data_IF_536195551119
#
_entry.id   IF_536195551119
#
_cell.length_a   1.000
_cell.length_b   1.000
_cell.length_c   1.000
_cell.angle_alpha   90.00
_cell.angle_beta   90.00
_cell.angle_gamma   90.00
#
_symmetry.space_group_name_H-M   'P 1'
#
loop_
_entity.id
_entity.type
_entity.pdbx_description
1 polymer ?
#
# COMPACT_ATOMS: atom_id res chain seq x y z
N UNK A 1 -20.46 4.27 -27.81
CA UNK A 1 -19.80 4.69 -26.61
C UNK A 1 -18.81 3.19 -26.41
N UNK A 2 -17.15 3.40 -26.92
CA UNK A 2 -16.46 1.90 -26.65
C UNK A 2 -16.02 2.11 -25.35
N UNK A 3 -16.63 1.07 -24.60
CA UNK A 3 -15.90 0.99 -23.10
C UNK A 3 -14.81 -0.16 -23.88
N UNK A 4 -14.05 0.76 -22.94
CA UNK A 4 -12.19 0.09 -22.64
C UNK A 4 -12.08 -0.46 -21.42
N UNK A 5 -12.36 -1.66 -21.54
CA UNK A 5 -12.62 -2.77 -20.17
C UNK A 5 -10.88 -3.16 -19.99
N UNK A 6 -10.54 -1.98 -18.55
CA UNK A 6 -9.29 -2.91 -18.04
C UNK A 6 -9.03 -3.76 -17.54
N UNK A 7 -8.66 -4.94 -18.27
CA UNK A 7 -8.26 -6.39 -17.96
C UNK A 7 -7.33 -6.07 -16.89
N UNK A 8 -7.06 -6.89 -15.80
CA UNK A 8 -5.93 -7.29 -14.28
C UNK A 8 -4.91 -7.48 -14.97
N UNK A 9 -3.70 -7.50 -14.47
CA UNK A 9 -2.50 -8.30 -14.58
C UNK A 9 -2.66 -9.36 -13.90
N UNK A 10 -2.85 -10.64 -14.34
CA UNK A 10 -2.95 -11.71 -13.55
C UNK A 10 -1.26 -12.13 -12.95
N UNK A 11 -1.16 -12.40 -12.06
CA UNK A 11 -0.15 -12.83 -10.87
C UNK A 11 -0.46 -13.77 -9.77
N UNK A 12 0.40 -14.57 -10.12
CA UNK A 12 0.03 -16.20 -9.78
C UNK A 12 1.42 -17.18 -9.23
N UNK A 13 0.99 -17.89 -7.89
CA UNK A 13 2.27 -18.54 -7.28
C UNK A 13 2.88 -17.50 -6.04
N UNK A 14 4.72 -17.68 -5.80
CA UNK A 14 4.96 -17.53 -4.78
C UNK A 14 4.97 -16.14 -4.66
N UNK A 15 5.43 -15.13 -3.36
CA UNK A 15 6.11 -13.80 -3.35
C UNK A 15 6.89 -13.23 -4.58
N UNK A 16 8.13 -13.83 -4.74
CA UNK A 16 9.14 -13.80 -5.95
C UNK A 16 8.87 -14.09 -7.35
N UNK A 17 7.96 -14.92 -7.51
CA UNK A 17 7.20 -15.27 -8.91
C UNK A 17 5.88 -14.34 -9.30
N UNK A 18 5.35 -13.87 -8.36
CA UNK A 18 4.19 -12.83 -8.51
C UNK A 18 5.40 -11.34 -8.98
N UNK A 19 6.20 -11.10 -8.12
CA UNK A 19 7.30 -9.99 -8.43
C UNK A 19 8.14 -9.81 -9.87
N UNK A 20 8.22 -10.53 -10.31
CA UNK A 20 9.12 -11.59 -11.21
C UNK A 20 7.83 -11.27 -12.63
N UNK A 21 6.18 -11.56 -12.69
CA UNK A 21 5.62 -11.46 -13.28
C UNK A 21 5.09 -10.30 -13.75
N UNK A 22 5.31 -9.38 -12.68
CA UNK A 22 5.26 -7.83 -13.14
C UNK A 22 5.89 -7.78 -13.93
N UNK A 23 7.24 -7.35 -14.39
CA UNK A 23 8.09 -7.52 -15.58
C UNK A 23 7.39 -8.12 -17.00
N UNK A 24 7.59 -9.24 -16.69
CA UNK A 24 6.85 -10.36 -17.65
C UNK A 24 5.78 -9.85 -18.24
N UNK A 25 4.68 -9.15 -17.49
CA UNK A 25 3.93 -9.15 -17.93
C UNK A 25 3.72 -7.19 -18.51
N UNK A 26 4.22 -6.52 -18.51
CA UNK A 26 4.48 -5.34 -18.54
C UNK A 26 5.81 -4.61 -19.51
N UNK A 27 6.73 -5.90 -19.74
CA UNK A 27 8.07 -5.32 -20.51
C UNK A 27 8.14 -3.86 -20.87
N UNK A 28 7.06 -3.94 -21.86
CA UNK A 28 6.69 -1.88 -22.16
C UNK A 28 7.26 -0.79 -21.25
N UNK A 29 7.01 -1.34 -20.18
CA UNK A 29 6.89 -0.33 -19.43
C UNK A 29 8.14 -0.21 -18.52
N UNK A 30 9.07 -0.67 -18.71
CA UNK A 30 10.24 -1.43 -17.83
C UNK A 30 11.08 0.51 -18.08
N UNK A 31 11.28 0.98 -19.06
CA UNK A 31 11.79 2.36 -19.13
C UNK A 31 11.15 3.20 -17.98
N UNK A 32 10.25 3.31 -18.44
CA UNK A 32 9.09 4.45 -17.41
C UNK A 32 9.23 3.97 -15.93
N UNK A 33 9.15 2.81 -15.65
CA UNK A 33 9.58 2.32 -13.88
C UNK A 33 10.97 2.94 -13.91
N UNK A 34 12.15 2.67 -14.44
CA UNK A 34 13.43 2.30 -13.94
C UNK A 34 13.67 4.06 -13.96
N UNK A 35 13.12 4.79 -14.79
CA UNK A 35 12.95 6.05 -14.34
C UNK A 35 12.21 7.08 -13.38
N UNK A 36 11.00 6.31 -12.91
CA UNK A 36 10.08 6.94 -11.75
C UNK A 36 11.33 6.67 -10.54
N UNK A 37 11.64 5.54 -10.60
CA UNK A 37 12.20 4.81 -9.50
C UNK A 37 13.44 5.76 -9.12
N UNK A 38 14.51 6.13 -10.26
CA UNK A 38 15.67 6.70 -10.01
C UNK A 38 15.67 8.08 -10.19
N UNK A 39 15.04 8.85 -10.71
CA UNK A 39 13.94 9.94 -10.15
C UNK A 39 13.46 10.91 -8.83
N UNK A 40 12.84 9.59 -8.38
CA UNK A 40 12.68 9.58 -6.50
C UNK A 40 13.91 9.55 -6.03
N UNK A 41 14.87 8.65 -6.13
CA UNK A 41 15.63 8.31 -5.37
C UNK A 41 16.85 9.38 -5.79
N UNK A 42 16.52 10.33 -7.06
CA UNK A 42 17.65 11.27 -6.64
C UNK A 42 17.24 12.46 -5.85
N UNK A 43 16.16 13.05 -6.05
CA UNK A 43 15.22 13.95 -5.51
C UNK A 43 15.28 13.73 -4.16
N UNK A 44 15.33 12.45 -3.28
CA UNK A 44 15.66 12.17 -1.63
C UNK A 44 17.01 11.79 -1.35
N UNK A 45 18.58 12.04 -2.56
CA UNK A 45 19.40 11.57 -2.44
C UNK A 45 20.25 12.79 -1.19
N UNK A 46 20.03 14.11 -0.72
CA UNK A 46 20.41 14.48 0.06
C UNK A 46 20.21 13.96 1.85
N UNK A 47 18.51 13.51 2.00
CA UNK A 47 18.01 12.84 3.25
C UNK A 47 18.73 11.50 2.88
N UNK A 48 18.93 10.80 2.13
CA UNK A 48 19.33 9.35 2.14
C UNK A 48 20.94 9.23 2.61
N UNK A 49 21.49 10.47 2.26
CA UNK A 49 22.76 10.57 3.55
C UNK A 49 22.88 10.84 4.60
N UNK A 50 21.75 11.17 5.14
CA UNK A 50 21.59 11.54 6.41
C UNK A 50 21.94 10.34 7.70
N UNK A 51 22.81 9.97 8.50
CA UNK A 51 23.04 8.26 9.24
C UNK A 51 21.37 8.10 9.69
N UNK A 52 21.06 8.69 10.57
CA UNK A 52 19.62 8.58 10.98
C UNK A 52 19.15 8.10 9.73
N UNK A 53 18.58 8.44 9.19
CA UNK A 53 17.96 7.56 7.51
C UNK A 53 18.25 6.10 7.06
N UNK A 54 19.77 6.50 6.89
CA UNK A 54 20.49 4.97 6.84
C UNK A 54 20.26 4.15 7.70
N UNK A 55 20.67 4.50 9.61
CA UNK A 55 20.13 3.42 9.98
C UNK A 55 18.83 3.06 9.91
N UNK A 56 17.77 4.12 9.82
CA UNK A 56 16.48 3.84 9.87
C UNK A 56 15.73 2.75 8.76
N UNK A 57 16.54 2.79 7.81
CA UNK A 57 16.33 1.57 6.68
C UNK A 57 17.01 0.76 6.47
N UNK A 58 18.12 0.25 7.40
CA UNK A 58 18.81 -0.96 7.86
C UNK A 58 17.65 -1.47 8.99
N UNK A 59 17.58 -0.83 9.83
CA UNK A 59 16.63 -1.51 11.03
C UNK A 59 15.19 -1.92 10.31
N UNK A 60 14.83 -0.93 9.34
CA UNK A 60 13.12 -1.45 8.74
C UNK A 60 13.20 -2.46 7.74
N UNK A 61 14.32 -2.96 7.27
CA UNK A 61 15.03 -3.97 6.50
C UNK A 61 14.88 -4.96 7.34
N UNK A 62 15.75 -4.94 8.26
CA UNK A 62 15.50 -6.17 9.31
C UNK A 62 14.46 -6.54 9.88
N UNK A 63 13.61 -5.53 10.79
CA UNK A 63 12.22 -5.79 11.20
C UNK A 63 11.27 -6.35 9.63
N UNK A 64 11.49 -6.14 8.45
CA UNK A 64 10.56 -6.42 7.58
C UNK A 64 10.88 -7.75 6.91
N UNK A 65 12.15 -8.02 7.12
CA UNK A 65 12.58 -9.67 6.77
C UNK A 65 11.92 -10.68 7.99
N UNK A 66 11.89 -10.35 8.94
CA UNK A 66 11.08 -10.99 10.16
C UNK A 66 10.02 -11.04 10.24
N UNK A 67 9.06 -9.61 9.95
CA UNK A 67 7.60 -9.45 9.85
C UNK A 67 6.85 -9.79 8.86
N UNK A 68 7.42 -9.80 7.46
CA UNK A 68 6.90 -9.71 6.23
C UNK A 68 7.90 -10.22 5.28
N UNK A 69 8.44 -11.29 5.48
CA UNK A 69 9.56 -12.03 4.48
C UNK A 69 9.07 -11.88 3.04
N UNK A 70 7.92 -12.51 2.92
CA UNK A 70 6.80 -12.72 1.37
C UNK A 70 7.09 -10.74 0.89
N UNK A 71 6.66 -9.84 1.45
CA UNK A 71 6.66 -8.55 0.51
C UNK A 71 8.23 -8.52 0.08
N UNK A 72 8.92 -9.02 0.95
CA UNK A 72 10.55 -8.61 0.38
C UNK A 72 11.10 -9.51 -0.85
N UNK A 73 10.31 -10.60 -0.70
CA UNK A 73 10.79 -11.82 -1.75
C UNK A 73 9.44 -11.13 -2.97
N UNK A 74 8.69 -10.72 -2.78
CA UNK A 74 8.26 -10.02 -4.11
C UNK A 74 8.50 -8.38 -4.30
N UNK A 75 9.42 -7.84 -3.70
CA UNK A 75 10.46 -6.73 -4.11
C UNK A 75 11.42 -7.27 -4.64
N UNK A 76 12.31 -8.49 -4.28
CA UNK A 76 13.11 -8.83 -5.23
C UNK A 76 12.75 -9.12 -6.32
N UNK A 77 11.86 -10.42 -6.41
CA UNK A 77 11.14 -10.52 -8.21
C UNK A 77 11.02 -9.43 -8.63
N UNK A 78 10.58 -7.79 -8.33
CA UNK A 78 10.40 -7.21 -9.27
C UNK A 78 11.50 -6.36 -9.64
N UNK A 79 12.24 -6.35 -8.59
CA UNK A 79 13.91 -5.87 -8.81
C UNK A 79 14.54 -6.55 -9.92
N UNK A 80 14.87 -7.87 -9.95
CA UNK A 80 15.17 -8.81 -10.33
C UNK A 80 14.78 -8.71 -11.82
N UNK A 81 13.47 -9.05 -12.33
CA UNK A 81 12.29 -8.37 -13.20
C UNK A 81 12.93 -7.34 -14.15
N UNK A 82 12.62 -5.88 -13.76
CA UNK A 82 12.98 -4.39 -13.88
C UNK A 82 14.74 -4.28 -14.24
N UNK A 83 15.09 -5.15 -13.35
CA UNK A 83 16.71 -4.92 -13.58
C UNK A 83 16.95 -4.06 -12.19
N UNK A 84 16.48 -3.68 -11.45
CA UNK A 84 16.63 -2.69 -10.54
C UNK A 84 17.26 -3.50 -9.34
N UNK A 85 18.14 -2.71 -8.29
CA UNK A 85 18.79 -2.99 -7.02
C UNK A 85 17.53 -3.41 -5.98
N UNK A 86 17.36 -4.05 -5.64
CA UNK A 86 16.09 -4.43 -4.15
C UNK A 86 16.31 -3.87 -3.04
N UNK A 87 17.76 -3.26 -3.13
CA UNK A 87 17.91 -2.06 -2.18
C UNK A 87 17.31 -0.58 -2.51
N UNK A 88 17.83 -0.12 -3.78
CA UNK A 88 17.15 0.88 -4.06
C UNK A 88 15.82 1.32 -4.30
N UNK A 89 14.59 -0.49 -4.70
CA UNK A 89 13.57 -0.56 -5.12
C UNK A 89 13.05 -0.42 -3.41
N UNK A 90 13.55 -1.17 -2.11
CA UNK A 90 12.80 -1.22 -0.86
C UNK A 90 13.30 0.55 -0.40
N UNK A 91 14.43 1.11 -0.71
CA UNK A 91 13.93 2.17 0.01
C UNK A 91 13.21 3.67 -0.77
N UNK A 92 13.33 2.88 -2.97
CA UNK A 92 11.87 3.72 -3.02
C UNK A 92 10.50 3.65 -2.49
N UNK A 93 9.93 2.62 -1.94
CA UNK A 93 8.60 2.42 -1.43
C UNK A 93 8.42 2.70 -0.15
N UNK A 94 9.60 2.91 0.56
CA UNK A 94 10.11 3.59 1.79
C UNK A 94 10.26 4.93 2.02
N UNK A 95 10.29 5.55 0.46
CA UNK A 95 10.63 7.44 0.47
C UNK A 95 9.17 7.88 1.02
N UNK A 96 7.89 7.18 0.95
CA UNK A 96 6.77 8.17 1.43
C UNK A 96 6.55 8.37 3.28
N UNK A 97 7.62 7.27 3.90
CA UNK A 97 7.99 7.44 5.45
C UNK A 97 8.61 8.38 5.53
N UNK A 98 10.09 8.28 4.96
CA UNK A 98 11.50 9.12 4.95
C UNK A 98 10.88 10.72 5.00
N UNK A 99 10.35 10.85 3.69
CA UNK A 99 10.45 12.00 3.08
C UNK A 99 8.85 12.80 2.97
N UNK A 100 8.76 13.51 4.51
CA UNK A 100 7.27 14.23 4.45
C UNK A 100 7.22 15.24 3.88
N UNK A 101 8.39 15.69 3.00
CA UNK A 101 8.57 17.04 2.06
C UNK A 101 9.51 16.58 0.64
N UNK A 102 8.65 16.01 -0.16
CA UNK A 102 8.07 16.17 -1.69
C UNK A 102 7.57 17.47 -1.51
N UNK A 103 7.16 18.60 -1.83
CA UNK A 103 6.44 19.36 -1.32
C UNK A 103 5.15 19.17 -2.87
N UNK A 104 4.91 18.22 -2.74
CA UNK A 104 3.43 17.46 -4.05
C UNK A 104 2.68 17.18 -3.60
N UNK A 105 1.79 18.38 -3.81
CA UNK A 105 0.30 18.44 -3.56
C UNK A 105 -0.60 17.18 -4.16
N UNK A 106 0.13 15.53 -3.60
CA UNK A 106 -0.64 14.73 -3.60
C UNK A 106 -2.05 14.85 -3.05
N UNK A 107 -3.27 14.27 -3.76
CA UNK A 107 -4.33 14.26 -2.45
C UNK A 107 -4.64 13.23 -2.88
N UNK A 108 -5.49 12.38 -1.49
CA UNK A 108 -6.52 11.23 -1.99
C UNK A 108 -7.46 11.70 -0.94
N UNK A 109 -8.51 11.17 -1.62
CA UNK A 109 -9.96 11.28 -0.33
C UNK A 109 -10.64 9.30 -0.67
N UNK A 110 -10.62 8.67 0.34
CA UNK A 110 -11.13 7.54 0.55
C UNK A 110 -12.58 7.51 1.57
N UNK A 111 -13.63 7.10 0.83
CA UNK A 111 -14.59 6.53 1.62
C UNK A 111 -15.54 5.92 1.26
N UNK A 112 -16.40 5.08 2.33
CA UNK A 112 -17.03 3.68 2.73
C UNK A 112 -18.40 4.35 3.00
N UNK A 113 -19.30 3.31 2.58
CA UNK A 113 -20.73 3.67 2.69
C UNK A 113 -21.48 2.34 3.11
N UNK A 114 -21.86 2.00 4.41
CA UNK A 114 -22.47 0.60 4.85
C UNK A 114 -23.41 0.34 4.00
N UNK A 115 -24.52 0.94 3.06
CA UNK A 115 -25.85 0.55 2.11
C UNK A 115 -25.60 1.54 1.20
N UNK A 116 -25.97 0.41 0.12
CA UNK A 116 -26.32 1.86 -1.16
C UNK A 116 -27.17 0.29 -1.65
N UNK A 117 -27.93 0.90 -2.61
CA UNK A 117 -28.81 0.10 -3.90
C UNK A 117 -27.73 -1.37 -4.68
N UNK A 118 -26.49 -1.92 -4.45
CA UNK A 118 -25.45 -2.51 -4.76
C UNK A 118 -24.66 -3.26 -3.98
N UNK A 119 -24.96 -2.75 -2.34
CA UNK A 119 -24.44 -3.40 -1.14
C UNK A 119 -23.51 -2.36 -0.49
N UNK A 120 -22.30 -2.68 0.08
CA UNK A 120 -21.65 -1.41 0.82
C UNK A 120 -20.73 -1.14 -0.02
N UNK A 121 -19.78 0.22 -0.21
CA UNK A 121 -19.05 0.56 -1.46
C UNK A 121 -17.90 1.14 -0.80
N UNK A 122 -16.78 1.05 -0.70
CA UNK A 122 -15.45 1.54 -0.84
C UNK A 122 -14.90 2.14 -2.27
N UNK A 123 -14.78 3.49 -1.78
CA UNK A 123 -14.42 3.83 -3.29
C UNK A 123 -13.28 5.42 -2.38
N UNK A 124 -11.94 4.79 -3.79
CA UNK A 124 -10.84 6.09 -3.49
C UNK A 124 -11.13 6.52 -4.51
N UNK A 125 -10.15 7.85 -4.34
CA UNK A 125 -9.48 8.91 -5.72
C UNK A 125 -7.96 9.16 -5.17
N UNK A 126 -7.02 8.89 -6.16
CA UNK A 126 -5.74 9.53 -5.87
C UNK A 126 -5.49 10.22 -6.96
N UNK A 127 -4.90 11.24 -6.10
CA UNK A 127 -4.06 12.52 -6.83
C UNK A 127 -2.71 11.80 -6.91
N UNK A 128 -2.06 12.19 -8.02
CA UNK A 128 -0.52 11.52 -7.83
C UNK A 128 0.16 12.22 -9.36
N UNK A 129 1.57 11.82 -9.20
CA UNK A 129 2.47 12.92 -10.33
C UNK A 129 1.91 11.89 -11.72
N UNK A 130 1.72 12.85 -12.43
CA UNK A 130 1.44 12.49 -13.87
C UNK A 130 2.50 11.13 -14.40
N UNK A 131 3.86 11.53 -14.71
CA UNK A 131 5.01 10.78 -14.63
C UNK A 131 4.31 9.23 -14.23
N UNK A 132 3.64 8.62 -13.33
CA UNK A 132 3.58 7.56 -12.36
C UNK A 132 2.07 6.98 -13.11
N UNK A 133 1.25 7.68 -13.96
CA UNK A 133 -0.09 7.54 -14.45
C UNK A 133 -0.08 6.27 -15.30
N UNK A 134 1.01 5.65 -15.95
CA UNK A 134 0.92 5.02 -16.95
C UNK A 134 1.36 3.37 -16.17
N UNK A 135 1.70 3.62 -14.94
CA UNK A 135 2.24 2.70 -13.88
C UNK A 135 1.07 2.01 -12.94
N UNK A 136 0.20 2.61 -13.17
CA UNK A 136 -1.12 2.47 -12.41
C UNK A 136 -1.51 1.16 -13.10
N UNK A 137 -1.94 0.22 -12.29
CA UNK A 137 -2.24 -1.11 -12.76
C UNK A 137 -3.16 -2.09 -11.48
N UNK A 138 -3.80 -2.61 -12.07
CA UNK A 138 -4.72 -3.54 -11.32
C UNK A 138 -4.58 -5.22 -11.50
N UNK A 139 -4.17 -5.30 -10.48
CA UNK A 139 -3.79 -6.81 -10.44
C UNK A 139 -4.53 -7.72 -9.97
N UNK A 140 -4.78 -8.93 -10.42
CA UNK A 140 -5.57 -10.32 -9.80
C UNK A 140 -4.72 -11.22 -9.30
N UNK A 141 -4.35 -11.16 -7.86
CA UNK A 141 -3.10 -12.03 -7.41
C UNK A 141 -3.47 -13.02 -6.34
N UNK A 142 -2.77 -14.55 -6.81
CA UNK A 142 -3.30 -15.52 -6.11
C UNK A 142 -1.66 -16.45 -5.31
N UNK A 143 -1.70 -16.82 -4.22
CA UNK A 143 -0.81 -18.04 -4.04
C UNK A 143 -1.17 -18.78 -3.65
N UNK A 144 -0.32 -19.92 -3.46
CA UNK A 144 -0.41 -21.39 -2.80
C UNK A 144 -1.02 -21.54 -1.29
N UNK A 145 -0.22 -20.35 -0.94
CA UNK A 145 0.27 -20.01 0.85
C UNK A 145 -1.02 -19.68 1.21
N UNK A 146 -1.91 -19.04 0.57
CA UNK A 146 -3.42 -18.49 0.72
C UNK A 146 -4.35 -18.72 0.32
N UNK A 147 -4.36 -20.50 0.12
CA UNK A 147 -5.33 -21.34 -0.53
C UNK A 147 -6.37 -20.87 -1.36
N UNK A 148 -7.26 -20.41 -0.99
CA UNK A 148 -8.61 -20.40 -2.18
C UNK A 148 -8.58 -19.04 -2.23
N UNK A 149 -7.85 -18.26 -1.53
CA UNK A 149 -7.56 -16.61 -1.55
C UNK A 149 -7.34 -15.95 -2.74
N UNK A 150 -8.26 -15.35 -3.00
CA UNK A 150 -7.66 -14.37 -4.66
C UNK A 150 -7.38 -12.56 -3.58
N UNK A 151 -6.52 -11.78 -3.94
CA UNK A 151 -7.23 -9.96 -4.08
C UNK A 151 -6.90 -9.46 -5.51
N UNK A 152 -7.55 -8.80 -5.66
CA UNK A 152 -7.38 -7.75 -6.10
C UNK A 152 -7.13 -6.84 -5.70
N UNK A 153 -5.77 -6.14 -6.36
CA UNK A 153 -4.76 -4.92 -5.53
C UNK A 153 -4.54 -4.09 -6.93
N UNK A 154 -4.99 -2.43 -6.49
CA UNK A 154 -4.49 -1.92 -7.07
C UNK A 154 -3.43 -0.97 -7.10
N UNK A 155 -2.74 -0.49 -7.29
CA UNK A 155 -1.26 -0.06 -7.36
C UNK A 155 -0.10 0.60 -8.21
N UNK A 156 1.01 0.27 -8.23
CA UNK A 156 1.88 0.60 -9.49
C UNK A 156 2.66 -0.53 -9.43
N UNK A 157 2.52 -0.59 -10.71
CA UNK A 157 4.53 -1.26 -11.24
C UNK A 157 5.72 -0.73 -10.31
N UNK A 158 6.21 -1.67 -9.78
CA UNK A 158 7.32 -1.79 -8.84
C UNK A 158 6.34 -1.90 -7.46
N UNK A 159 5.52 -1.85 -7.47
CA UNK A 159 4.99 -1.96 -5.86
C UNK A 159 4.48 -3.47 -5.41
N UNK A 160 4.72 -4.00 -4.69
CA UNK A 160 4.32 -5.38 -4.20
C UNK A 160 3.18 -5.26 -3.24
N UNK A 161 1.71 -6.13 -3.83
CA UNK A 161 0.81 -5.88 -3.03
C UNK A 161 -0.43 -4.84 -3.54
N UNK A 162 -0.87 -4.78 -2.17
CA UNK A 162 -1.47 -3.16 -2.41
C UNK A 162 -1.01 -2.17 -1.76
N UNK A 163 -0.45 -1.52 -3.17
CA UNK A 163 0.15 0.02 -2.67
C UNK A 163 -0.35 0.72 -2.65
N UNK A 164 -2.22 1.19 -3.00
CA UNK A 164 -2.96 2.24 -2.75
C UNK A 164 -4.87 1.40 -2.62
N UNK A 165 -4.52 0.22 -3.06
CA UNK A 165 -6.18 -0.27 -2.41
C UNK A 165 -6.05 -1.83 -2.98
N UNK A 166 -6.97 -2.23 -2.19
CA UNK A 166 -7.05 -3.72 -2.67
C UNK A 166 -8.80 -4.33 -2.47
N UNK A 167 -9.16 -5.40 -2.46
CA UNK A 167 -10.05 -6.60 -1.89
C UNK A 167 -9.49 -7.90 -2.03
N UNK A 168 -10.05 -8.56 -1.46
CA UNK A 168 -10.16 -10.20 -1.78
C UNK A 168 -11.35 -10.64 -1.33
N UNK A 169 -11.50 -12.25 -2.05
CA UNK A 169 -13.00 -12.73 -2.12
C UNK A 169 -13.60 -13.22 -1.26
N UNK A 170 -13.19 -12.71 -0.25
CA UNK A 170 -14.01 -12.93 1.13
C UNK A 170 -14.85 -11.78 1.15
N UNK A 171 -14.47 -10.75 0.97
CA UNK A 171 -15.40 -9.36 0.31
C UNK A 171 -14.85 -8.29 1.29
N UNK A 172 -13.52 -8.49 1.74
CA UNK A 172 -12.67 -7.44 2.70
C UNK A 172 -12.14 -6.35 1.60
N UNK A 173 -12.61 -5.14 1.55
CA UNK A 173 -12.21 -3.95 0.95
C UNK A 173 -10.99 -3.22 1.79
N UNK A 174 -10.16 -2.34 1.09
CA UNK A 174 -8.95 -1.72 2.03
C UNK A 174 -8.18 -0.73 1.04
N UNK A 175 -8.27 0.72 1.74
CA UNK A 175 -7.80 1.49 1.18
C UNK A 175 -7.23 2.62 1.54
N UNK A 176 -5.98 3.62 1.49
CA UNK A 176 -4.94 4.29 1.92
C UNK A 176 -5.13 5.89 1.45
N UNK A 177 -4.94 6.37 2.71
CA UNK A 177 -4.86 7.83 2.36
C UNK A 177 -2.60 7.87 2.83
N UNK A 178 -2.19 9.22 2.05
CA UNK A 178 -0.91 9.29 3.08
C UNK A 178 -1.41 10.67 3.50
N UNK A 179 -0.74 10.37 4.76
CA UNK A 179 -0.68 11.96 5.75
C UNK A 179 1.21 11.78 6.16
N UNK A 180 1.28 12.69 6.67
CA UNK A 180 2.65 13.27 6.92
C UNK A 180 2.75 12.65 8.49
N UNK A 181 3.87 12.58 8.69
CA UNK A 181 4.32 12.01 10.00
C UNK A 181 5.64 12.54 10.16
N UNK A 182 5.90 13.14 11.03
CA UNK A 182 7.35 14.06 11.53
C UNK A 182 8.23 12.82 12.15
N UNK A 183 7.73 11.62 12.96
CA UNK A 183 9.24 10.99 13.28
C UNK A 183 8.88 9.31 13.12
N UNK A 184 9.10 8.71 11.94
CA UNK A 184 8.78 7.30 11.45
C UNK A 184 9.76 6.56 12.42
N UNK A 185 9.28 5.40 13.00
CA UNK A 185 9.53 4.24 13.78
C UNK A 185 9.81 3.23 12.82
N UNK A 186 10.64 1.94 13.40
CA UNK A 186 10.22 0.89 12.61
C UNK A 186 9.23 0.10 13.66
N UNK A 187 8.63 -0.46 12.37
CA UNK A 187 6.93 -1.36 12.07
C UNK A 187 6.66 -1.59 10.85
N UNK A 188 5.41 -1.75 11.30
CA UNK A 188 5.07 -2.12 9.52
C UNK A 188 4.73 -1.00 8.84
N UNK A 189 4.73 -1.29 7.36
CA UNK A 189 4.72 -0.30 6.66
C UNK A 189 3.40 -0.28 6.00
N UNK A 190 2.65 0.68 6.11
CA UNK A 190 0.86 0.33 5.50
C UNK A 190 1.07 -0.50 4.90
N UNK A 191 1.64 -0.10 3.28
CA UNK A 191 1.16 -1.27 2.19
C UNK A 191 1.10 -2.38 2.22
N UNK A 192 2.65 -2.98 2.87
CA UNK A 192 2.66 -4.15 3.38
C UNK A 192 1.98 -4.87 4.38
N UNK A 193 1.52 -3.87 5.07
CA UNK A 193 0.23 -4.48 6.46
C UNK A 193 -1.21 -4.34 5.42
N UNK A 194 -1.48 -3.73 4.80
CA UNK A 194 -2.42 -3.65 3.77
C UNK A 194 -2.46 -4.61 3.02
N UNK A 195 -1.68 -5.87 2.72
CA UNK A 195 -1.13 -6.91 1.72
C UNK A 195 -1.71 -7.48 3.12
N UNK A 196 -1.18 -7.73 3.75
CA UNK A 196 -1.14 -8.87 5.02
C UNK A 196 -2.81 -9.03 5.47
N UNK A 197 -3.47 -7.72 5.22
CA UNK A 197 -4.56 -7.95 6.00
C UNK A 197 -5.61 -8.14 4.69
N UNK A 198 -5.39 -8.12 3.70
CA UNK A 198 -6.28 -8.74 2.62
C UNK A 198 -5.60 -10.19 2.39
N UNK A 199 -4.77 -10.88 2.72
CA UNK A 199 -4.33 -12.27 2.87
C UNK A 199 -4.91 -12.91 3.85
N UNK A 200 -4.90 -12.60 4.75
CA UNK A 200 -5.40 -12.93 6.22
C UNK A 200 -6.59 -12.88 7.02
N UNK A 201 -7.39 -11.92 6.62
CA UNK A 201 -8.21 -11.30 7.46
C UNK A 201 -10.04 -11.55 6.11
N UNK A 202 -10.77 -11.45 7.23
CA UNK A 202 -12.10 -12.03 6.10
C UNK A 202 -12.80 -10.31 6.57
N UNK A 203 -12.96 -10.18 7.41
CA UNK A 203 -13.76 -9.07 8.05
C UNK A 203 -13.27 -7.75 8.42
N UNK A 204 -13.75 -6.79 8.62
CA UNK A 204 -13.36 -5.32 9.27
C UNK A 204 -13.04 -5.41 10.76
N UNK A 205 -13.53 -6.27 11.77
CA UNK A 205 -12.96 -7.06 12.93
C UNK A 205 -11.81 -7.69 12.83
N UNK A 206 -11.50 -8.49 11.73
CA UNK A 206 -10.69 -8.96 11.72
C UNK A 206 -8.90 -8.26 11.07
N UNK A 207 -9.84 -7.48 10.52
CA UNK A 207 -8.16 -6.39 10.04
C UNK A 207 -8.29 -5.41 11.20
N UNK A 208 -8.88 -4.68 11.79
CA UNK A 208 -8.77 -3.75 13.31
C UNK A 208 -7.59 -4.78 14.00
N UNK A 209 -7.88 -6.30 14.16
CA UNK A 209 -7.12 -6.72 15.34
C UNK A 209 -5.95 -6.60 15.06
N UNK A 210 -5.61 -6.61 14.00
CA UNK A 210 -4.27 -7.11 13.06
C UNK A 210 -3.82 -6.00 13.39
N UNK A 211 -4.16 -4.91 12.67
CA UNK A 211 -3.67 -3.20 12.95
C UNK A 211 -3.09 -2.95 14.18
N UNK A 212 -4.11 -3.22 14.63
CA UNK A 212 -4.12 -2.55 16.50
C UNK A 212 -3.31 -3.44 16.59
N UNK A 213 -2.27 -4.56 16.75
CA UNK A 213 -1.95 -5.36 17.41
C UNK A 213 -0.18 -5.64 17.08
N UNK A 214 0.26 -4.99 15.93
CA UNK A 214 1.26 -4.18 15.64
C UNK A 214 1.86 -3.20 15.42
N UNK A 215 3.43 -2.84 15.97
CA UNK A 215 3.99 -1.58 15.80
C UNK A 215 3.94 -1.01 14.11
N UNK A 216 3.57 0.15 13.68
CA UNK A 216 3.89 1.19 12.52
C UNK A 216 4.80 1.85 12.29
N UNK A 217 5.23 1.66 11.09
CA UNK A 217 6.38 3.36 10.83
C UNK A 217 5.84 4.63 11.22
N UNK A 218 4.28 4.51 10.90
CA UNK A 218 4.14 6.03 11.29
C UNK A 218 3.26 6.82 9.71
N UNK A 219 2.15 7.37 9.76
CA UNK A 219 1.53 7.98 8.80
C UNK A 219 0.97 7.54 7.84
N UNK A 220 0.03 7.82 7.06
CA UNK A 220 -0.88 7.78 6.77
C UNK A 220 -2.55 7.60 7.33
N UNK A 221 -3.66 6.87 6.39
CA UNK A 221 -4.99 6.21 7.21
C UNK A 221 -4.82 5.05 6.08
N UNK A 222 -6.06 4.18 7.10
CA UNK A 222 -6.84 3.27 6.06
C UNK A 222 -7.95 2.92 6.53
N UNK A 223 -8.78 3.15 5.56
CA UNK A 223 -10.11 2.74 5.24
C UNK A 223 -10.55 1.65 4.99
N UNK A 224 -11.57 0.52 5.71
CA UNK A 224 -11.86 -0.25 5.67
C UNK A 224 -13.19 -0.58 5.17
N UNK A 225 -13.93 -1.40 4.63
CA UNK A 225 -15.39 -1.96 4.28
C UNK A 225 -15.21 -3.44 3.87
N UNK A 226 -16.45 -4.40 4.40
CA UNK A 226 -16.52 -5.61 4.29
C UNK A 226 -17.83 -5.51 3.91
N UNK A 227 -18.35 -6.82 3.26
CA UNK A 227 -19.51 -7.52 2.26
C UNK A 227 -20.56 -6.79 3.52
N UNK A 228 -20.60 -7.13 4.43
CA UNK A 228 -21.55 -7.20 5.31
C UNK A 228 -22.22 -5.80 6.24
N UNK A 229 -21.27 -4.33 5.55
CA UNK A 229 -21.47 -3.62 5.54
C UNK A 229 -20.70 -2.72 6.92
N UNK A 230 -19.71 -3.81 7.39
CA UNK A 230 -18.78 -3.06 8.70
C UNK A 230 -18.28 -1.91 8.10
N UNK A 231 -17.23 -1.01 8.38
CA UNK A 231 -15.95 -0.02 7.78
C UNK A 231 -15.96 0.51 9.11
N UNK A 232 -14.57 0.85 8.87
CA UNK A 232 -13.63 2.11 10.00
C UNK A 232 -12.46 2.21 9.27
N UNK A 233 -12.26 3.53 9.45
CA UNK A 233 -11.25 4.58 9.24
C UNK A 233 -9.69 4.23 10.33
N UNK A 234 -8.71 4.27 10.16
CA UNK A 234 -7.54 4.00 10.93
C UNK A 234 -6.93 5.00 10.75
N UNK A 235 -6.31 5.66 11.70
CA UNK A 235 -4.59 6.78 11.24
C UNK A 235 -4.11 6.19 11.92
N UNK A 236 -2.82 5.89 11.38
CA UNK A 236 -1.42 5.29 12.17
C UNK A 236 -0.18 6.58 12.24
N UNK A 237 0.02 6.17 13.34
CA UNK A 237 1.04 6.98 14.15
C UNK A 237 1.86 5.75 14.49
N UNK A 238 3.18 6.24 14.84
CA UNK A 238 3.93 5.12 15.84
C UNK A 238 4.05 5.31 17.20
N UNK A 239 3.58 3.48 17.18
CA UNK A 239 3.06 3.31 18.81
C UNK A 239 1.77 3.71 18.97
N UNK A 240 0.55 4.26 18.32
CA UNK A 240 -0.67 4.53 18.25
C UNK A 240 -1.49 4.31 17.28
N UNK A 241 -2.54 4.28 17.17
CA UNK A 241 -3.34 4.00 16.04
C UNK A 241 -4.86 4.85 16.78
N UNK A 242 -5.15 5.98 16.07
CA UNK A 242 -6.77 6.50 16.19
C UNK A 242 -7.66 5.05 15.30
N UNK A 243 -9.01 5.01 15.59
CA UNK A 243 -9.73 4.36 15.14
C UNK A 243 -11.04 4.69 15.05
N UNK A 244 -12.04 5.61 14.15
CA UNK A 244 -13.31 5.92 13.90
C UNK A 244 -13.85 4.77 12.78
N UNK A 245 -15.51 4.21 13.71
CA UNK A 245 -15.80 3.26 12.79
C UNK A 245 -16.99 3.99 12.07
N UNK A 246 -17.02 5.48 11.88
CA UNK A 246 -17.83 5.96 11.31
C UNK A 246 -19.22 6.43 11.34
N UNK A 247 -19.95 7.12 11.53
CA UNK A 247 -21.22 7.56 11.84
C UNK A 247 -22.37 7.67 10.86
N UNK A 248 -23.42 7.31 11.25
CA UNK A 248 -24.85 7.46 9.96
C UNK A 248 -24.51 6.93 8.89
N UNK A 249 -23.75 5.35 9.18
CA UNK A 249 -23.51 4.26 7.76
C UNK A 249 -22.14 4.84 6.87
N UNK A 250 -21.58 5.63 7.42
CA UNK A 250 -20.21 6.48 6.53
C UNK A 250 -19.24 6.81 7.29
N UNK A 251 -17.76 6.19 6.53
CA UNK A 251 -17.02 6.98 6.90
C UNK A 251 -15.87 7.42 5.87
N UNK A 252 -14.87 8.66 5.98
CA UNK A 252 -14.29 9.29 4.97
C UNK A 252 -12.71 9.95 5.72
N UNK A 253 -12.34 9.81 4.71
CA UNK A 253 -10.31 10.25 5.09
C UNK A 253 -9.92 10.54 3.91
N UNK A 254 -9.00 12.25 3.95
CA UNK A 254 -8.30 12.53 3.26
C UNK A 254 -6.68 12.78 3.55
N UNK A 255 -5.97 13.94 3.67
CA UNK A 255 -4.56 13.48 4.19
C UNK A 255 -4.22 14.57 5.36
N UNK A 256 -5.16 14.51 6.20
CA UNK A 256 -4.68 14.76 7.41
C UNK A 256 -4.92 14.06 8.80
N UNK A 257 -4.40 14.13 10.32
CA UNK A 257 -5.16 13.60 10.92
C UNK A 257 -6.32 14.14 11.58
N UNK A 258 -7.27 13.14 11.71
CA UNK A 258 -8.54 14.05 12.58
C UNK A 258 -8.43 13.66 13.73
N UNK A 259 -7.70 12.59 14.64
CA UNK A 259 -7.43 12.51 15.89
C UNK A 259 -6.00 14.34 16.70
N UNK A 260 -6.50 14.51 17.56
CA UNK A 260 -5.64 15.37 17.79
C UNK A 260 -4.31 15.65 18.54
N UNK A 261 -4.26 14.10 19.08
CA UNK A 261 -3.20 13.63 19.30
C UNK A 261 -2.08 12.91 18.21
N UNK A 262 -3.03 12.58 17.16
CA UNK A 262 -1.64 12.43 16.20
C UNK A 262 -1.66 13.35 15.08
N UNK A 263 -2.15 14.82 15.01
CA UNK A 263 -2.52 16.03 14.60
C UNK A 263 -1.27 16.87 14.98
#
# INVERSE_FOLDING_TARGET
MKVISAKPIILSGSSLERGLQQALRKPELKPELCLAVRERLDMARDKLKDPYIDNFLSEQLTFTKTHSPESLDEINGIAEGYGISSEDLFTYLHLGAIDDYIGQEDGCSVFAVEKTSRGPVLAKNRDYLGAHKKLQQVFLSSDPDWGERQCLFVGSLGSPGAFSSGMNNDGLAIADNRIGWSQPGIGWLRYFLMTRILTCARTVADALELITSVEHVGGGSIVLADKDGNMASVELGHGCVYVDKGKDGFVAHTNHYLDPELA
#
